data_IF_533664196337
#
_entry.id   IF_533664196337
#
_cell.length_a   1.000
_cell.length_b   1.000
_cell.length_c   1.000
_cell.angle_alpha   90.00
_cell.angle_beta   90.00
_cell.angle_gamma   90.00
#
_symmetry.space_group_name_H-M   'P 1'
#
loop_
_entity.id
_entity.type
_entity.pdbx_description
1 polymer ?
#
# COMPACT_ATOMS: atom_id res chain seq x y z
N UNK A 1 6.66 -18.54 -10.29
CA UNK A 1 7.38 -17.62 -11.81
C UNK A 1 8.27 -16.83 -11.73
N UNK A 2 9.19 -16.34 -12.65
CA UNK A 2 10.48 -15.67 -11.93
C UNK A 2 10.36 -14.48 -12.09
N UNK A 3 8.75 -13.52 -12.36
CA UNK A 3 8.47 -12.08 -11.77
C UNK A 3 8.15 -12.36 -10.70
N UNK A 4 7.01 -12.91 -10.39
CA UNK A 4 6.66 -13.53 -8.36
C UNK A 4 7.93 -13.06 -7.60
N UNK A 5 8.79 -13.52 -8.15
CA UNK A 5 9.89 -13.35 -6.73
C UNK A 5 10.58 -11.71 -6.91
N UNK A 6 10.20 -11.16 -7.69
CA UNK A 6 10.28 -9.34 -8.21
C UNK A 6 9.49 -8.40 -7.26
N UNK A 7 8.26 -9.16 -6.89
CA UNK A 7 6.64 -8.36 -6.06
C UNK A 7 7.18 -8.74 -4.91
N UNK A 8 7.77 -10.01 -4.02
CA UNK A 8 7.79 -10.09 -2.64
C UNK A 8 8.74 -9.26 -1.78
N UNK A 9 7.81 -8.54 -1.27
CA UNK A 9 8.93 -8.03 0.49
C UNK A 9 9.75 -9.19 0.85
N UNK A 10 10.51 -9.08 1.52
CA UNK A 10 11.32 -10.27 2.50
C UNK A 10 10.85 -9.62 4.10
N UNK A 11 10.99 -8.16 4.10
CA UNK A 11 10.66 -7.80 5.51
C UNK A 11 9.68 -6.78 5.34
N UNK A 12 9.11 -6.63 6.74
CA UNK A 12 8.48 -4.91 6.51
C UNK A 12 8.73 -4.56 8.17
N UNK A 13 9.02 -2.65 8.43
CA UNK A 13 9.03 -2.38 9.57
C UNK A 13 7.28 -2.14 9.94
N UNK A 14 7.06 -2.37 11.17
CA UNK A 14 5.93 -2.59 11.24
C UNK A 14 6.01 -1.67 13.23
N UNK A 15 4.91 -1.01 13.49
CA UNK A 15 4.48 -0.40 14.28
C UNK A 15 3.67 -0.93 15.21
N UNK A 16 4.09 -2.22 16.53
CA UNK A 16 3.56 -2.82 17.19
C UNK A 16 3.88 -1.97 18.75
N UNK A 17 3.05 -1.98 19.45
CA UNK A 17 3.01 -1.67 20.90
C UNK A 17 3.74 -0.64 21.08
N UNK A 18 3.56 0.59 20.10
CA UNK A 18 4.28 1.87 20.28
C UNK A 18 5.84 1.78 19.41
N UNK A 19 6.36 0.78 19.02
CA UNK A 19 7.39 0.27 19.01
C UNK A 19 8.01 0.00 17.44
N UNK A 20 9.12 0.64 16.81
CA UNK A 20 9.03 0.32 15.39
C UNK A 20 9.63 -1.27 15.31
N UNK A 21 9.49 -2.10 14.51
CA UNK A 21 9.95 -3.71 14.69
C UNK A 21 9.81 -4.09 13.11
N UNK A 22 11.30 -4.80 12.69
CA UNK A 22 11.04 -5.30 11.41
C UNK A 22 10.64 -6.95 11.75
N UNK A 23 9.76 -7.00 10.69
CA UNK A 23 9.06 -8.55 10.95
C UNK A 23 9.27 -8.83 9.41
N UNK A 24 9.23 -10.70 9.33
CA UNK A 24 9.02 -11.22 8.36
C UNK A 24 7.44 -10.93 7.24
N UNK A 25 7.61 -10.36 6.20
CA UNK A 25 6.41 -9.15 5.54
C UNK A 25 5.11 -10.34 5.63
N UNK A 26 5.38 -11.88 5.53
CA UNK A 26 4.50 -12.78 5.38
C UNK A 26 3.78 -12.58 6.88
N UNK A 27 4.33 -12.02 8.00
CA UNK A 27 3.54 -11.81 9.67
C UNK A 27 2.85 -10.89 9.50
N UNK A 28 2.65 -10.21 8.99
CA UNK A 28 1.88 -8.76 8.57
C UNK A 28 0.23 -9.27 8.46
N UNK A 29 -0.49 -8.78 9.34
CA UNK A 29 -2.34 -8.24 9.39
C UNK A 29 -2.81 -7.04 9.17
N UNK A 30 -4.22 -7.36 8.57
CA UNK A 30 -4.89 -6.14 8.23
C UNK A 30 -4.78 -5.41 9.79
N UNK A 31 -4.86 -4.19 9.79
CA UNK A 31 -4.69 -3.68 10.62
C UNK A 31 -3.44 -2.93 11.19
N UNK A 32 -2.36 -3.90 10.78
CA UNK A 32 -0.97 -3.22 10.83
C UNK A 32 -0.55 -1.71 10.74
N UNK A 33 -0.06 -0.92 11.24
CA UNK A 33 0.78 0.22 11.28
C UNK A 33 1.85 -0.28 10.30
N UNK A 34 2.22 0.07 9.14
CA UNK A 34 3.94 0.44 8.68
C UNK A 34 4.48 1.19 7.90
N UNK A 35 5.89 1.36 8.02
CA UNK A 35 6.66 2.20 7.04
C UNK A 35 7.08 1.94 6.04
N UNK A 36 7.19 2.73 5.03
CA UNK A 36 7.67 2.44 3.70
C UNK A 36 8.82 3.20 3.12
N UNK A 37 10.13 3.28 2.70
CA UNK A 37 11.17 3.99 2.32
C UNK A 37 11.32 3.62 0.99
N UNK A 38 12.45 4.54 0.42
CA UNK A 38 12.98 4.38 -0.92
C UNK A 38 13.53 3.26 -1.21
N UNK A 39 13.60 2.42 -1.84
CA UNK A 39 14.24 1.21 -2.01
C UNK A 39 12.91 -0.13 -1.78
N UNK A 40 11.57 0.03 -1.17
CA UNK A 40 11.41 -0.86 -0.30
C UNK A 40 9.97 -1.84 -1.53
N UNK A 41 10.15 -2.79 -1.59
CA UNK A 41 8.81 -3.51 -2.01
C UNK A 41 7.88 -3.55 -1.29
N UNK A 42 6.74 -2.74 -1.88
CA UNK A 42 5.48 -2.85 -1.03
C UNK A 42 4.54 -4.38 -0.49
N UNK A 43 4.87 -4.26 1.29
CA UNK A 43 4.65 -5.95 1.96
C UNK A 43 3.33 -6.38 1.82
N UNK A 44 2.26 -5.48 1.28
CA UNK A 44 1.05 -6.11 1.38
C UNK A 44 -0.37 -4.33 0.90
N UNK A 45 -1.26 -4.41 0.55
CA UNK A 45 -1.85 -3.99 -0.05
C UNK A 45 -2.15 -2.83 1.60
N UNK A 46 -1.81 -1.36 0.90
CA UNK A 46 -1.93 -0.28 2.14
C UNK A 46 -2.58 0.68 1.96
N UNK A 47 -2.94 1.80 2.60
CA UNK A 47 -3.65 2.95 2.59
C UNK A 47 -2.58 4.05 3.53
N UNK A 48 -1.92 4.98 3.04
CA UNK A 48 -0.88 5.77 2.86
C UNK A 48 -1.84 6.88 4.08
N UNK A 49 -1.32 7.14 5.34
CA UNK A 49 -1.81 8.00 6.28
C UNK A 49 -1.09 9.26 6.68
N UNK A 50 0.20 9.32 5.80
CA UNK A 50 1.10 10.03 6.56
C UNK A 50 2.32 9.72 5.71
N UNK A 51 2.73 11.15 4.96
CA UNK A 51 4.23 11.23 4.51
C UNK A 51 5.38 11.48 5.56
N UNK A 52 6.23 11.27 4.76
CA UNK A 52 7.50 11.28 5.51
C UNK A 52 7.51 10.46 7.11
N UNK A 53 8.45 10.58 7.78
CA UNK A 53 8.84 9.56 9.24
C UNK A 53 8.88 10.15 10.28
N UNK A 54 8.16 11.57 10.15
CA UNK A 54 8.61 12.67 11.61
C UNK A 54 7.30 12.37 12.60
N UNK A 55 5.98 11.96 11.87
CA UNK A 55 4.95 12.44 12.53
C UNK A 55 4.22 11.33 13.45
N UNK A 56 4.48 9.95 13.98
CA UNK A 56 4.61 8.90 14.58
C UNK A 56 5.44 8.68 15.99
N UNK A 57 6.72 9.47 15.90
CA UNK A 57 7.70 8.91 17.29
C UNK A 57 6.98 9.99 18.18
N UNK A 58 6.73 9.52 19.55
CA UNK A 58 5.87 10.05 20.39
C UNK A 58 6.25 11.51 20.49
N UNK A 59 6.90 11.83 20.05
CA UNK A 59 7.29 13.64 20.58
C UNK A 59 7.29 14.37 19.41
N UNK A 60 6.73 13.92 18.01
CA UNK A 60 6.95 14.76 16.71
C UNK A 60 5.58 15.34 16.53
N UNK A 61 5.14 16.51 16.82
CA UNK A 61 4.13 17.08 16.39
C UNK A 61 4.10 18.00 14.82
N UNK A 62 5.09 17.37 14.33
CA UNK A 62 5.59 18.03 12.90
C UNK A 62 4.38 18.03 11.81
N UNK A 63 5.00 18.77 10.75
CA UNK A 63 4.13 19.13 9.59
C UNK A 63 5.06 18.03 8.63
N UNK A 64 4.44 17.56 7.44
CA UNK A 64 4.75 16.26 6.37
C UNK A 64 5.90 16.89 5.90
N UNK A 65 7.07 16.21 6.00
CA UNK A 65 8.46 16.51 5.41
C UNK A 65 8.54 16.34 3.91
N UNK A 66 7.45 15.92 3.47
CA UNK A 66 7.36 15.04 1.75
C UNK A 66 5.49 15.50 1.61
N UNK A 67 5.92 16.17 0.45
CA UNK A 67 4.30 16.22 -0.18
C UNK A 67 3.64 15.11 -1.19
N UNK A 68 4.65 14.35 -1.71
CA UNK A 68 4.20 12.81 -2.37
C UNK A 68 4.90 11.98 -2.17
N UNK A 69 4.73 10.36 -2.13
CA UNK A 69 5.67 9.31 -2.23
C UNK A 69 5.43 9.18 -3.82
N UNK A 70 6.44 8.62 -4.63
CA UNK A 70 7.11 7.86 -5.55
C UNK A 70 6.78 6.52 -5.97
N UNK A 71 5.86 5.70 -6.56
CA UNK A 71 5.74 4.16 -6.63
C UNK A 71 5.89 4.06 -7.96
N UNK A 72 6.50 2.82 -8.17
CA UNK A 72 6.60 2.14 -9.77
C UNK A 72 5.75 0.79 -8.90
N UNK A 73 4.35 0.69 -9.76
CA UNK A 73 3.61 -0.71 -9.68
C UNK A 73 3.61 -0.96 -11.27
N UNK A 74 4.31 -0.78 -12.23
CA UNK A 74 4.78 -1.82 -13.71
C UNK A 74 4.41 -3.05 -13.61
N UNK A 75 5.08 -3.87 -12.23
CA UNK A 75 5.09 -5.47 -12.32
C UNK A 75 3.92 -5.99 -11.85
N UNK A 76 2.74 -4.74 -11.10
CA UNK A 76 1.47 -5.12 -10.73
C UNK A 76 0.55 -4.98 -12.14
N UNK A 77 0.64 -3.56 -11.96
CA UNK A 77 -0.85 -2.77 -13.04
C UNK A 77 -0.22 -2.82 -14.48
N UNK A 78 1.02 -2.65 -14.98
CA UNK A 78 1.63 -3.27 -16.13
C UNK A 78 1.72 -1.57 -16.67
N UNK A 79 1.19 -0.37 -15.68
CA UNK A 79 1.89 1.05 -16.25
C UNK A 79 2.73 0.91 -16.55
N UNK A 80 3.15 2.09 -17.24
CA UNK A 80 4.79 2.71 -17.68
C UNK A 80 5.34 3.27 -16.61
N UNK A 81 4.57 4.62 -16.30
CA UNK A 81 4.83 5.72 -15.32
C UNK A 81 4.38 5.75 -14.21
N UNK A 82 5.87 5.99 -12.77
CA UNK A 82 5.48 5.54 -11.66
C UNK A 82 4.09 6.70 -11.11
N UNK A 83 3.78 6.24 -10.07
CA UNK A 83 2.65 7.33 -9.65
C UNK A 83 3.12 7.95 -8.29
N UNK A 84 2.91 9.33 -8.39
CA UNK A 84 2.87 10.41 -7.31
C UNK A 84 1.58 9.67 -6.29
N UNK A 85 2.02 9.49 -5.25
CA UNK A 85 0.52 9.81 -4.05
C UNK A 85 0.83 10.63 -3.56
N UNK A 86 -0.36 11.81 -3.13
CA UNK A 86 -0.31 13.01 -2.51
C UNK A 86 -0.62 12.46 -0.90
N UNK A 87 -0.58 13.21 0.22
CA UNK A 87 -0.97 13.53 1.37
C UNK A 87 -2.76 13.04 0.97
N UNK A 88 -3.46 12.75 1.79
CA UNK A 88 -4.99 12.93 1.78
C UNK A 88 -5.06 14.10 2.41
N UNK A 89 -5.98 15.00 2.04
CA UNK A 89 -6.70 15.84 2.55
C UNK A 89 -8.27 16.00 2.58
N UNK A 90 -8.36 15.01 3.63
CA UNK A 90 -9.86 15.21 4.19
C UNK A 90 -11.16 15.41 2.96
N UNK A 91 -10.89 14.22 1.96
CA UNK A 91 -12.08 13.89 1.00
C UNK A 91 -11.86 12.71 0.51
N UNK A 92 -13.29 12.07 0.98
CA UNK A 92 -13.62 10.82 0.12
C UNK A 92 -12.80 10.37 -1.01
N UNK A 93 -12.55 10.95 -1.95
CA UNK A 93 -11.71 10.56 -3.21
C UNK A 93 -10.60 10.22 -3.31
N UNK A 94 -10.18 10.54 -2.22
CA UNK A 94 -8.40 10.47 -2.23
C UNK A 94 -8.23 9.09 -1.61
N UNK A 95 -8.95 8.29 -1.27
CA UNK A 95 -8.81 7.08 -0.58
C UNK A 95 -7.75 6.32 -1.89
N UNK A 96 -8.84 6.21 -2.88
CA UNK A 96 -8.18 5.78 -4.34
C UNK A 96 -6.62 5.82 -4.49
N UNK A 97 -6.50 7.27 -4.44
CA UNK A 97 -5.44 8.11 -4.79
C UNK A 97 -3.49 8.30 -3.84
N UNK A 98 -4.48 7.42 -2.27
CA UNK A 98 -3.43 7.01 -1.26
C UNK A 98 -3.42 5.65 -1.26
N UNK A 99 -3.61 4.84 -1.71
CA UNK A 99 -3.79 3.14 -2.26
C UNK A 99 -2.11 2.74 -3.14
N UNK A 100 -1.57 2.07 -1.89
CA UNK A 100 -0.77 1.15 -2.45
C UNK A 100 -0.90 -0.15 -2.78
N UNK A 101 -0.06 -0.87 -3.44
CA UNK A 101 -0.46 -1.98 -3.94
C UNK A 101 1.07 -3.37 -3.46
N UNK A 102 0.76 -4.56 -2.96
CA UNK A 102 1.30 -5.16 -2.90
C UNK A 102 2.38 -5.57 -3.91
N UNK A 103 3.71 -5.66 -4.15
CA UNK A 103 4.25 -5.90 -4.95
C UNK A 103 4.93 -4.59 -5.87
N UNK A 104 4.42 -3.36 -6.39
CA UNK A 104 4.55 -2.05 -5.67
C UNK A 104 5.90 -1.74 -5.06
N UNK A 105 6.65 -0.83 -6.11
CA UNK A 105 8.35 -0.49 -5.68
C UNK A 105 8.32 1.14 -5.01
N UNK A 106 8.67 1.54 -4.14
CA UNK A 106 9.00 3.21 -3.59
C UNK A 106 10.40 3.40 -4.36
N UNK A 107 10.01 4.86 -5.03
CA UNK A 107 10.82 4.87 -5.95
C UNK A 107 11.70 6.16 -5.52
N UNK A 108 10.81 7.10 -4.62
CA UNK A 108 11.23 8.34 -4.03
C UNK A 108 10.46 8.56 -2.64
N UNK A 109 10.98 8.79 -1.77
CA UNK A 109 9.94 10.04 -0.47
C UNK A 109 9.92 8.67 1.13
N UNK A 110 9.22 8.52 1.69
CA UNK A 110 8.45 7.81 2.83
C UNK A 110 7.05 7.68 2.85
N UNK A 111 6.50 7.08 3.25
CA UNK A 111 5.04 6.88 3.42
C UNK A 111 4.72 6.11 5.35
N UNK A 112 4.17 6.67 6.08
CA UNK A 112 3.32 5.30 7.11
C UNK A 112 1.96 5.16 6.48
N UNK A 113 1.59 3.73 6.20
CA UNK A 113 0.34 3.28 5.89
C UNK A 113 -0.01 2.27 6.55
N UNK A 114 -1.21 2.18 6.54
CA UNK A 114 -1.97 1.30 7.68
C UNK A 114 -2.55 -0.17 6.14
N UNK A 115 -2.29 -1.35 6.86
CA UNK A 115 -2.61 -2.67 6.05
C UNK A 115 -3.89 -2.83 5.89
N UNK A 116 -4.61 -2.88 4.47
CA UNK A 116 -5.98 -2.96 4.21
C UNK A 116 -5.79 -4.39 3.92
N UNK A 117 -4.83 -4.80 3.47
CA UNK A 117 -5.24 -6.66 2.56
C UNK A 117 -4.33 -7.25 2.69
N UNK A 118 -3.88 -8.24 2.79
CA UNK A 118 -2.61 -9.34 3.58
C UNK A 118 -2.98 -10.72 1.97
N UNK A 119 -2.17 -10.86 2.01
CA UNK A 119 -2.26 -12.93 1.22
C UNK A 119 -3.39 -12.92 0.00
N UNK A 120 -4.17 -13.48 0.08
CA UNK A 120 -5.01 -13.76 -0.67
C UNK A 120 -5.82 -12.34 -1.07
N UNK A 121 -6.22 -12.02 -0.01
CA UNK A 121 -7.12 -10.78 -0.45
C UNK A 121 -6.41 -9.63 -0.94
N UNK A 122 -5.13 -9.85 -1.28
CA UNK A 122 -4.07 -8.38 -1.76
C UNK A 122 -4.63 -8.64 -3.39
N UNK A 123 -4.67 -7.29 -4.09
CA UNK A 123 -5.31 -7.20 -5.83
C UNK A 123 -4.18 -8.00 -6.51
N UNK A 124 -2.84 -8.52 -6.15
CA UNK A 124 -2.41 -9.25 -6.77
C UNK A 124 -2.39 -10.71 -6.83
N UNK A 125 -2.92 -11.10 -5.61
CA UNK A 125 -3.27 -12.22 -5.31
C UNK A 125 -4.88 -12.83 -6.39
N UNK A 126 -5.38 -12.02 -6.21
CA UNK A 126 -6.72 -11.80 -7.62
C UNK A 126 -6.48 -11.90 -9.12
N UNK A 127 -5.16 -11.31 -9.38
CA UNK A 127 -4.53 -11.10 -10.77
C UNK A 127 -4.43 -12.59 -11.02
N UNK A 128 -3.27 -12.89 -10.18
CA UNK A 128 -2.91 -14.14 -10.57
C UNK A 128 -4.00 -15.55 -10.54
N UNK A 129 -4.81 -15.22 -9.89
CA UNK A 129 -6.12 -16.21 -9.95
C UNK A 129 -6.74 -15.88 -10.97
N UNK A 130 -7.08 -14.93 -11.66
CA UNK A 130 -7.74 -14.29 -12.75
C UNK A 130 -6.92 -14.59 -14.17
N UNK A 131 -5.82 -14.99 -13.80
CA UNK A 131 -4.87 -15.45 -15.25
C UNK A 131 -4.13 -14.08 -15.74
N UNK A 132 -4.23 -12.35 -15.38
CA UNK A 132 -4.07 -11.49 -15.68
C UNK A 132 -2.63 -11.12 -15.04
N UNK A 133 -1.99 -11.87 -13.82
CA UNK A 133 -0.47 -11.69 -13.91
C UNK A 133 0.36 -12.71 -14.57
N UNK A 134 1.82 -12.62 -15.30
CA UNK A 134 2.04 -10.86 -15.18
C UNK A 134 1.15 -10.05 -15.97
N UNK A 135 1.05 -8.54 -16.12
CA UNK A 135 0.14 -7.78 -16.57
C UNK A 135 1.02 -7.92 -18.26
N UNK A 136 -0.06 -8.10 -19.40
CA UNK A 136 0.60 -7.99 -20.44
C UNK A 136 -0.22 -6.41 -21.07
N UNK A 137 -0.60 -5.79 -20.43
CA UNK A 137 -1.51 -4.36 -21.18
C UNK A 137 -1.88 -3.84 -19.28
N UNK A 138 -1.89 -2.21 -19.72
CA UNK A 138 -2.53 -1.36 -18.94
C UNK A 138 -3.31 -2.06 -18.46
N UNK A 139 -3.64 -2.27 -16.61
CA UNK A 139 -4.65 -2.97 -16.15
C UNK A 139 -4.88 -1.89 -14.48
N UNK A 140 -4.28 -0.46 -14.88
CA UNK A 140 -4.66 0.56 -13.48
C UNK A 140 -6.05 0.55 -12.92
N UNK A 141 -7.00 0.86 -14.00
CA UNK A 141 -8.45 1.17 -13.85
C UNK A 141 -8.91 -0.05 -12.86
N UNK A 142 -8.47 -1.57 -13.98
CA UNK A 142 -9.05 -2.71 -13.20
C UNK A 142 -8.31 -3.17 -11.66
N UNK A 143 -6.85 -2.30 -11.31
CA UNK A 143 -6.61 -2.83 -10.05
C UNK A 143 -7.19 -1.92 -9.16
N UNK A 144 -7.02 -0.66 -9.71
CA UNK A 144 -7.85 0.47 -8.72
C UNK A 144 -9.18 -0.14 -8.40
N UNK A 145 -10.14 -0.44 -9.10
CA UNK A 145 -11.26 -0.55 -8.93
C UNK A 145 -11.58 -1.90 -8.21
N UNK A 146 -10.27 -2.90 -8.06
CA UNK A 146 -10.61 -4.54 -6.88
C UNK A 146 -10.09 -4.05 -5.42
N UNK A 147 -9.15 -3.10 -5.81
CA UNK A 147 -8.73 -2.28 -4.43
C UNK A 147 -9.91 -1.99 -3.75
N UNK A 148 -10.44 -0.94 -4.34
CA UNK A 148 -11.81 -0.03 -3.85
C UNK A 148 -12.65 -0.86 -3.50
N UNK A 149 -13.03 -2.57 -4.46
CA UNK A 149 -14.36 -2.86 -3.62
C UNK A 149 -13.76 -3.76 -2.33
N UNK A 150 -12.68 -4.02 -2.07
CA UNK A 150 -12.38 -5.02 -1.20
C UNK A 150 -12.15 -4.10 0.20
N UNK A 151 -11.78 -2.65 0.02
CA UNK A 151 -11.89 -1.37 1.10
C UNK A 151 -13.30 -1.46 1.54
N UNK A 152 -14.35 -1.11 0.18
CA UNK A 152 -15.66 -1.15 1.21
C UNK A 152 -16.57 -2.36 1.42
N UNK A 153 -16.09 -3.31 0.98
CA UNK A 153 -16.42 -5.24 1.73
C UNK A 153 -16.23 -5.08 3.38
N UNK A 154 -14.94 -4.61 3.37
CA UNK A 154 -14.44 -4.82 4.59
C UNK A 154 -14.90 -3.32 5.83
N UNK A 155 -14.66 -2.19 4.92
CA UNK A 155 -15.90 -1.19 6.06
C UNK A 155 -17.20 -1.65 6.38
N UNK A 156 -18.15 -2.79 5.20
CA UNK A 156 -19.92 -3.04 5.33
C UNK A 156 -19.27 -4.05 6.59
N UNK A 157 -18.39 -5.11 7.04
CA UNK A 157 -17.84 -6.20 7.45
C UNK A 157 -17.62 -5.28 9.00
N UNK A 158 -17.04 -4.30 8.99
CA UNK A 158 -16.86 -3.86 10.45
C UNK A 158 -18.20 -2.99 10.59
N UNK A 159 -19.16 -2.69 9.84
CA UNK A 159 -20.27 -2.02 10.05
C UNK A 159 -19.96 -0.64 10.83
N UNK A 160 -18.86 0.23 9.74
CA UNK A 160 -18.38 1.61 9.55
C UNK A 160 -19.73 2.15 8.83
N UNK A 161 -20.92 2.74 9.04
CA UNK A 161 -21.55 3.45 8.04
C UNK A 161 -20.65 5.16 7.74
N UNK A 162 -19.99 4.84 6.41
CA UNK A 162 -19.74 6.03 6.11
C UNK A 162 -20.70 7.25 5.91
N UNK A 163 -20.99 8.29 7.14
CA UNK A 163 -22.13 9.41 6.78
C UNK A 163 -21.54 10.39 6.37
#
# INVERSE_FOLDING_TARGET
>A
MKQFRLVQADDAEVRRDGVWIRYDAASLVVGDIIRVVEGDVIPADCVVVSLGMDHLDLEGGGAPSEETITVDSRLVTGEERPRQIPIPQHQTSEIEQSTLFYGSRVLDGAAICVVTATGDRVVLSKLIREGRFPPTSDLTEEVTEIGRLELEMQNEEIGIEMS
#
